data_IF_423426608697
#
_entry.id   IF_423426608697
#
_cell.length_a   1.000
_cell.length_b   1.000
_cell.length_c   1.000
_cell.angle_alpha   90.00
_cell.angle_beta   90.00
_cell.angle_gamma   90.00
#
_symmetry.space_group_name_H-M   'P 1'
#
loop_
_entity.id
_entity.type
_entity.pdbx_description
1 polymer ?
#
# COMPACT_ATOMS: atom_id res chain seq x y z
N UNK A 1 5.21 -22.54 -1.14
CA UNK A 1 4.53 -21.22 -0.89
C UNK A 1 4.11 -20.14 0.08
N UNK A 2 3.59 -20.77 0.99
CA UNK A 2 2.98 -19.62 1.85
C UNK A 2 4.41 -19.63 3.34
N UNK A 3 5.03 -20.64 3.24
CA UNK A 3 6.76 -20.54 3.94
C UNK A 3 7.59 -19.91 3.18
N UNK A 4 7.34 -20.30 1.90
CA UNK A 4 8.77 -19.30 0.69
C UNK A 4 7.88 -17.69 1.21
N UNK A 5 7.19 -17.20 1.37
CA UNK A 5 6.48 -15.70 1.30
C UNK A 5 6.76 -15.00 2.41
N UNK A 6 6.75 -15.89 3.94
CA UNK A 6 7.37 -15.79 4.55
C UNK A 6 8.29 -15.62 5.05
N UNK A 7 9.40 -15.76 4.22
CA UNK A 7 10.37 -15.38 3.98
C UNK A 7 11.39 -13.90 3.53
N UNK A 8 10.31 -14.23 2.64
CA UNK A 8 10.17 -12.52 1.71
C UNK A 8 10.10 -11.12 2.34
N UNK A 9 10.40 -10.16 1.99
CA UNK A 9 10.48 -8.74 2.76
C UNK A 9 10.44 -7.76 1.16
N UNK A 10 9.36 -7.19 1.30
CA UNK A 10 9.68 -6.04 0.10
C UNK A 10 9.15 -4.59 0.20
N UNK A 11 9.88 -3.75 -0.18
CA UNK A 11 9.72 -2.30 0.73
C UNK A 11 8.84 -1.58 0.02
N UNK A 12 7.91 -0.66 0.82
CA UNK A 12 7.19 0.34 0.47
C UNK A 12 7.99 1.66 0.29
N UNK A 13 7.49 2.34 -0.64
CA UNK A 13 8.40 3.82 -1.44
C UNK A 13 7.47 5.03 -1.32
N UNK A 14 7.98 6.39 -1.06
CA UNK A 14 7.25 7.08 -1.49
C UNK A 14 7.82 8.36 -2.37
N UNK A 15 7.03 8.67 -3.44
CA UNK A 15 8.15 9.47 -4.53
C UNK A 15 7.39 10.87 -4.42
N UNK A 16 7.88 11.87 -4.04
CA UNK A 16 7.60 13.40 -3.74
C UNK A 16 7.56 13.97 -5.37
N UNK A 17 6.42 13.99 -5.80
CA UNK A 17 5.68 14.66 -7.28
C UNK A 17 5.20 16.03 -7.52
N UNK A 18 4.35 16.17 -6.31
CA UNK A 18 3.91 17.56 -5.81
C UNK A 18 4.77 18.58 -6.34
N UNK A 19 4.69 19.73 -6.74
CA UNK A 19 5.55 21.56 -7.06
C UNK A 19 5.70 21.77 -5.22
N UNK A 20 7.24 21.82 -4.87
CA UNK A 20 7.59 22.53 -3.50
C UNK A 20 6.51 23.88 -3.60
N UNK A 21 6.54 23.99 -2.42
CA UNK A 21 5.76 25.37 -2.16
C UNK A 21 6.54 26.62 -1.72
N UNK A 22 6.75 27.54 -1.91
CA UNK A 22 7.58 28.39 -2.52
C UNK A 22 7.36 29.40 -1.35
N UNK A 23 5.90 29.95 -0.60
CA UNK A 23 5.86 30.54 -0.03
C UNK A 23 6.55 30.32 1.81
N UNK A 24 6.34 31.23 2.69
CA UNK A 24 6.61 30.50 4.22
C UNK A 24 5.15 29.72 4.65
N UNK A 25 6.04 28.79 5.27
CA UNK A 25 4.80 28.09 6.18
C UNK A 25 4.53 28.73 7.72
N UNK A 26 3.51 29.69 7.81
CA UNK A 26 3.47 30.11 8.95
C UNK A 26 2.67 29.26 10.07
N UNK A 27 2.16 28.06 9.98
CA UNK A 27 1.12 27.29 10.78
C UNK A 27 1.89 26.13 10.86
N UNK A 28 1.92 25.15 11.77
CA UNK A 28 2.38 24.12 12.43
C UNK A 28 1.17 23.00 12.59
N UNK A 29 1.14 21.63 11.81
CA UNK A 29 0.39 21.13 12.47
C UNK A 29 1.06 19.90 13.23
N UNK A 30 0.38 19.47 14.52
CA UNK A 30 0.74 18.29 15.26
C UNK A 30 -0.23 17.21 14.01
N UNK A 31 0.61 16.26 14.06
CA UNK A 31 0.30 14.48 13.76
C UNK A 31 0.26 13.92 15.07
N UNK A 32 -0.92 13.51 15.31
CA UNK A 32 -1.13 12.53 16.60
C UNK A 32 -1.08 11.20 15.70
N UNK A 33 -0.34 10.49 17.14
CA UNK A 33 -0.21 9.09 16.74
C UNK A 33 -1.22 8.31 15.85
N UNK A 34 -0.80 7.38 14.99
CA UNK A 34 -1.20 6.22 13.71
C UNK A 34 -1.11 5.16 14.46
N UNK A 35 -2.29 4.34 15.41
CA UNK A 35 -2.39 3.52 16.07
C UNK A 35 -2.10 1.81 15.34
N UNK A 36 -3.13 1.91 14.50
CA UNK A 36 -3.01 0.89 13.56
C UNK A 36 -2.80 0.64 12.55
N UNK A 37 -2.14 -0.53 11.52
CA UNK A 37 -2.10 -0.23 10.14
C UNK A 37 -3.62 -0.88 9.60
N UNK A 38 -4.84 -1.30 10.31
CA UNK A 38 -5.34 -2.19 9.70
C UNK A 38 -5.02 -3.33 8.90
N UNK A 39 -3.70 -3.73 8.83
CA UNK A 39 -3.37 -4.83 8.28
C UNK A 39 -3.54 -6.38 8.79
N UNK A 40 -3.38 -7.52 8.32
CA UNK A 40 -2.88 -8.83 8.81
C UNK A 40 -1.98 -8.74 9.35
N UNK A 41 -1.38 -9.18 10.45
CA UNK A 41 0.37 -9.21 11.04
C UNK A 41 0.79 -10.24 10.03
N UNK A 42 -0.23 -11.40 9.23
CA UNK A 42 0.82 -12.15 8.88
C UNK A 42 0.23 -12.35 7.44
N UNK A 43 0.77 -12.25 6.25
CA UNK A 43 0.85 -12.45 4.79
C UNK A 43 -0.10 -13.51 5.16
N UNK A 44 -1.23 -14.25 4.36
CA UNK A 44 -2.06 -15.14 3.76
C UNK A 44 -2.66 -15.46 2.40
N UNK A 45 -1.84 -16.99 2.14
CA UNK A 45 -1.97 -17.58 1.12
C UNK A 45 -3.32 -18.61 0.65
N UNK A 46 -4.24 -18.46 0.06
CA UNK A 46 -5.50 -18.89 -0.36
C UNK A 46 -5.10 -19.94 -1.42
N UNK A 47 -4.93 -21.34 -1.22
CA UNK A 47 -4.60 -22.13 -2.84
C UNK A 47 -6.51 -22.16 -3.11
N UNK A 48 -6.48 -22.17 -4.46
CA UNK A 48 -7.48 -22.26 -5.29
C UNK A 48 -7.35 -23.31 -6.48
N UNK A 49 -7.27 -25.11 -5.97
CA UNK A 49 -7.53 -25.62 -6.99
C UNK A 49 -8.16 -26.10 -7.97
N UNK A 50 -7.21 -26.02 -9.23
CA UNK A 50 -8.36 -25.99 -10.63
C UNK A 50 -7.48 -27.00 -11.54
N UNK A 51 -8.17 -27.72 -12.44
CA UNK A 51 -8.63 -28.87 -13.22
C UNK A 51 -7.06 -29.75 -13.66
N UNK A 52 -6.21 -30.98 -13.45
CA UNK A 52 -5.32 -31.90 -14.03
C UNK A 52 -6.54 -31.97 -15.04
N UNK A 53 -6.19 -31.99 -16.85
CA UNK A 53 -6.57 -32.49 -17.61
C UNK A 53 -5.74 -33.50 -18.34
N UNK A 54 -5.56 -34.64 -18.21
CA UNK A 54 -4.76 -36.22 -18.65
C UNK A 54 -5.70 -36.21 -19.74
N UNK A 55 -4.54 -35.75 -21.18
CA UNK A 55 -4.98 -35.86 -22.16
C UNK A 55 -3.20 -37.15 -22.59
N UNK A 56 -3.40 -37.79 -23.08
CA UNK A 56 -2.89 -39.16 -23.98
C UNK A 56 -1.39 -38.73 -24.06
N UNK A 57 -1.35 -37.33 -24.45
CA UNK A 57 -0.07 -36.93 -24.93
C UNK A 57 0.47 -35.52 -24.38
N UNK A 58 -0.62 -35.06 -23.87
CA UNK A 58 -0.31 -33.82 -22.74
C UNK A 58 -1.03 -33.22 -21.45
N UNK A 59 -0.57 -33.58 -20.49
CA UNK A 59 -0.55 -33.10 -18.88
C UNK A 59 -0.53 -32.21 -19.07
N UNK A 60 -1.98 -31.03 -18.15
CA UNK A 60 -1.60 -30.00 -17.50
C UNK A 60 -1.85 -30.16 -16.48
N UNK A 61 -1.16 -29.30 -15.38
CA UNK A 61 -1.94 -29.07 -13.93
C UNK A 61 -1.12 -27.59 -13.81
N UNK A 62 -2.28 -26.90 -13.27
CA UNK A 62 -2.58 -25.50 -12.68
C UNK A 62 -2.73 -25.04 -11.49
N UNK A 63 -2.10 -24.49 -10.77
CA UNK A 63 -2.45 -23.86 -9.03
C UNK A 63 -2.33 -22.27 -9.06
N UNK A 64 -3.59 -22.14 -8.35
CA UNK A 64 -3.86 -20.85 -8.31
C UNK A 64 -3.79 -20.34 -7.38
N UNK A 65 -2.70 -19.41 -6.49
CA UNK A 65 -2.69 -18.49 -5.33
C UNK A 65 -3.13 -17.64 -5.03
N UNK A 66 -3.87 -17.34 -4.11
CA UNK A 66 -4.72 -15.92 -3.27
C UNK A 66 -3.79 -15.57 -2.64
N UNK A 67 -2.74 -14.62 -2.82
CA UNK A 67 -2.19 -14.10 -1.58
C UNK A 67 -2.53 -12.45 -1.13
N UNK A 68 -3.04 -12.42 -0.23
CA UNK A 68 -3.07 -11.27 1.02
C UNK A 68 -2.07 -10.68 2.01
N UNK A 69 -1.69 -9.37 1.76
CA UNK A 69 -0.15 -8.96 2.17
C UNK A 69 -0.59 -8.70 3.79
N UNK A 70 0.19 -8.89 4.73
CA UNK A 70 0.47 -8.94 5.66
C UNK A 70 1.60 -7.82 6.34
N UNK A 71 1.36 -7.16 7.25
CA UNK A 71 2.86 -6.44 7.67
C UNK A 71 3.93 -6.86 7.62
N UNK A 72 3.80 -8.29 8.54
CA UNK A 72 5.03 -8.68 8.29
C UNK A 72 5.84 -9.31 7.14
N UNK A 73 5.46 -8.88 5.83
CA UNK A 73 5.99 -8.83 4.45
C UNK A 73 6.63 -7.55 4.23
N UNK A 74 6.43 -6.74 4.97
CA UNK A 74 6.81 -5.28 4.41
C UNK A 74 8.51 -5.13 5.18
N UNK A 75 9.26 -4.67 4.96
CA UNK A 75 10.48 -3.67 5.40
C UNK A 75 10.51 -3.35 6.73
N UNK A 76 9.27 -1.96 6.94
CA UNK A 76 9.25 -1.73 7.76
C UNK A 76 7.50 -1.27 8.19
N UNK A 77 6.96 -0.97 9.22
CA UNK A 77 5.73 -0.76 9.50
C UNK A 77 4.45 0.26 8.83
N UNK A 78 3.56 -0.47 8.36
CA UNK A 78 3.23 0.47 6.98
C UNK A 78 2.05 1.90 7.67
N UNK A 79 2.30 2.06 9.75
CA UNK A 79 2.22 3.21 9.96
C UNK A 79 3.29 4.38 9.65
N UNK A 80 4.38 3.73 9.97
CA UNK A 80 5.67 4.61 9.79
C UNK A 80 6.11 5.06 8.58
N UNK A 81 5.96 4.16 7.59
CA UNK A 81 5.61 4.59 6.28
C UNK A 81 4.71 6.07 5.85
N UNK A 82 3.61 5.94 6.41
CA UNK A 82 2.72 6.10 6.18
C UNK A 82 2.95 7.74 6.75
N UNK A 83 3.64 7.92 7.96
CA UNK A 83 3.86 9.13 9.05
C UNK A 83 5.21 9.88 8.32
N UNK A 84 5.71 9.26 7.66
CA UNK A 84 7.34 9.29 6.72
C UNK A 84 6.28 9.88 5.49
N UNK A 85 5.74 10.04 4.46
CA UNK A 85 4.92 10.30 3.76
C UNK A 85 4.16 11.48 3.89
N UNK A 86 3.40 11.65 4.89
CA UNK A 86 3.27 12.40 5.05
C UNK A 86 3.75 13.88 5.65
N UNK A 87 4.48 13.57 6.48
CA UNK A 87 5.50 14.19 6.90
C UNK A 87 5.81 14.75 5.63
N UNK A 88 6.75 14.18 5.09
CA UNK A 88 7.24 14.74 3.50
C UNK A 88 6.79 15.38 2.82
N UNK A 89 6.10 14.66 2.16
CA UNK A 89 4.76 15.45 1.71
C UNK A 89 4.48 16.66 2.19
N UNK A 90 3.32 17.09 2.95
CA UNK A 90 2.91 18.54 3.52
C UNK A 90 4.29 19.41 4.42
N UNK A 91 5.33 18.74 4.81
CA UNK A 91 6.42 19.50 4.49
C UNK A 91 6.94 20.32 3.45
N UNK A 92 6.93 19.43 2.36
CA UNK A 92 7.20 20.10 0.99
C UNK A 92 6.38 20.94 0.22
N UNK A 93 5.30 20.34 0.17
CA UNK A 93 4.40 20.76 -1.39
C UNK A 93 3.17 22.01 -0.49
N UNK A 94 3.32 22.49 1.28
CA UNK A 94 2.34 23.14 1.36
C UNK A 94 2.67 24.24 2.65
N UNK A 95 1.83 24.96 2.38
CA UNK A 95 1.68 25.92 3.50
C UNK A 95 1.92 25.69 5.10
N UNK A 96 2.43 25.31 5.76
CA UNK A 96 2.14 24.92 7.09
C UNK A 96 3.25 23.59 7.65
N UNK A 97 3.87 23.40 8.38
CA UNK A 97 4.91 22.47 9.14
C UNK A 97 4.04 21.77 9.77
N UNK A 98 4.13 20.19 9.34
CA UNK A 98 3.35 18.74 9.78
C UNK A 98 4.67 18.66 10.62
N UNK A 99 4.34 18.19 12.50
CA UNK A 99 5.46 17.60 12.84
C UNK A 99 4.62 16.77 14.20
N UNK A 100 5.25 15.25 13.96
CA UNK A 100 5.00 14.46 14.54
C UNK A 100 5.41 14.30 16.02
N UNK A 101 4.47 14.24 17.03
CA UNK A 101 3.93 14.22 18.06
C UNK A 101 4.24 12.67 18.81
N UNK A 102 4.78 12.14 18.41
CA UNK A 102 5.07 11.13 18.95
C UNK A 102 5.49 10.76 20.52
N UNK A 103 5.80 12.06 21.30
CA UNK A 103 6.14 12.12 22.36
C UNK A 103 5.34 12.53 23.84
N UNK A 104 3.63 12.88 22.94
CA UNK A 104 2.66 13.38 24.28
C UNK A 104 3.34 15.35 24.53
N UNK A 105 3.97 15.47 23.74
CA UNK A 105 4.44 16.61 24.50
C UNK A 105 3.29 17.70 24.57
N UNK A 106 2.77 18.25 26.06
CA UNK A 106 1.96 19.23 25.77
C UNK A 106 1.57 20.60 24.90
N UNK A 107 0.83 19.83 23.62
CA UNK A 107 0.82 20.35 22.33
C UNK A 107 -0.30 21.88 22.77
N UNK A 108 -0.19 22.66 22.45
CA UNK A 108 -1.06 24.22 23.03
C UNK A 108 -1.97 23.89 22.57
N UNK A 109 -3.27 24.00 23.21
CA UNK A 109 -4.98 24.13 23.11
C UNK A 109 -5.17 24.81 21.83
N UNK A 110 -4.58 25.68 21.34
CA UNK A 110 -5.10 26.84 20.52
C UNK A 110 -3.99 26.29 18.86
N UNK A 111 -3.32 24.89 19.32
CA UNK A 111 -2.25 24.52 17.81
C UNK A 111 -3.30 23.66 17.04
N UNK A 112 -3.05 23.56 15.64
CA UNK A 112 -3.14 22.66 15.06
C UNK A 112 -3.31 21.06 15.46
N UNK A 113 -4.04 19.93 15.38
CA UNK A 113 -4.01 19.07 15.72
C UNK A 113 -4.67 18.16 14.80
N UNK A 114 -4.23 17.58 14.28
CA UNK A 114 -3.73 16.26 12.68
C UNK A 114 -4.87 14.88 13.25
N UNK A 115 -5.15 14.39 13.26
CA UNK A 115 -5.46 12.61 13.73
C UNK A 115 -5.77 12.11 12.13
N UNK A 116 -5.35 10.97 12.21
CA UNK A 116 -5.40 10.09 11.38
C UNK A 116 -5.47 8.76 11.75
N UNK A 117 -6.19 8.15 10.73
CA UNK A 117 -6.80 6.64 11.03
C UNK A 117 -7.03 5.89 10.11
N UNK A 118 -6.30 4.93 9.88
CA UNK A 118 -6.35 4.13 9.02
C UNK A 118 -7.91 3.08 9.04
N UNK A 119 -8.95 3.26 8.11
CA UNK A 119 -10.11 2.51 8.46
C UNK A 119 -10.19 1.15 7.52
N UNK A 120 -9.47 1.03 6.15
CA UNK A 120 -9.23 -0.26 5.50
C UNK A 120 -7.90 0.07 5.26
N UNK A 121 -7.28 -1.09 5.10
CA UNK A 121 -5.83 -1.59 4.54
C UNK A 121 -5.78 -2.90 4.19
N UNK A 122 -6.16 -3.34 2.39
CA UNK A 122 -6.40 -4.58 2.27
C UNK A 122 -5.01 -4.36 1.04
N UNK A 123 -4.37 -5.15 0.94
CA UNK A 123 -3.70 -5.35 -0.10
C UNK A 123 -3.47 -6.82 -0.93
N UNK A 124 -4.39 -7.11 -2.00
CA UNK A 124 -4.28 -8.93 -2.52
C UNK A 124 -3.52 -8.76 -4.13
N UNK A 125 -3.21 -10.15 -4.21
CA UNK A 125 -2.53 -10.01 -5.73
C UNK A 125 -2.49 -11.77 -6.02
N UNK A 126 -2.17 -12.21 -6.68
CA UNK A 126 -1.98 -13.79 -6.91
C UNK A 126 -0.72 -14.76 -7.65
N UNK A 127 -0.62 -15.53 -7.61
CA UNK A 127 0.47 -16.47 -8.36
C UNK A 127 -0.47 -17.47 -8.87
N UNK A 128 0.08 -17.63 -10.14
CA UNK A 128 -0.62 -18.85 -10.91
C UNK A 128 1.13 -19.71 -11.44
N UNK A 129 1.03 -20.94 -10.78
CA UNK A 129 1.88 -21.76 -11.07
C UNK A 129 1.36 -22.93 -12.41
N UNK A 130 1.69 -23.07 -13.12
CA UNK A 130 1.37 -23.80 -14.59
C UNK A 130 2.67 -25.46 -14.59
N UNK A 131 2.38 -26.38 -14.38
CA UNK A 131 2.97 -27.23 -14.95
C UNK A 131 2.23 -27.83 -16.63
N UNK A 132 2.96 -28.06 -17.23
CA UNK A 132 2.76 -29.04 -18.33
C UNK A 132 3.32 -29.79 -19.05
N UNK A 133 3.39 -31.02 -18.93
CA UNK A 133 4.50 -32.03 -19.62
C UNK A 133 3.54 -32.79 -21.28
N UNK A 134 4.45 -32.80 -21.79
CA UNK A 134 4.12 -33.73 -23.26
C UNK A 134 5.29 -34.79 -23.39
N UNK A 135 4.91 -35.66 -24.27
CA UNK A 135 5.62 -36.63 -24.53
C UNK A 135 6.42 -35.79 -26.01
N UNK A 136 7.86 -36.02 -26.20
CA UNK A 136 8.99 -35.56 -26.76
C UNK A 136 9.13 -36.77 -27.94
N UNK A 137 9.81 -36.57 -29.11
CA UNK A 137 10.52 -37.93 -29.77
C UNK A 137 11.14 -38.83 -29.14
N UNK A 138 11.53 -39.83 -29.37
CA UNK A 138 12.30 -40.54 -28.34
C UNK A 138 11.97 -41.47 -27.01
N UNK A 139 10.45 -40.69 -26.43
CA UNK A 139 10.10 -41.09 -24.90
C UNK A 139 10.44 -40.65 -24.05
N UNK A 140 11.45 -39.47 -24.29
CA UNK A 140 11.34 -38.49 -22.94
C UNK A 140 10.29 -37.76 -23.19
N UNK A 141 10.21 -36.88 -22.32
CA UNK A 141 8.70 -35.94 -21.43
C UNK A 141 9.60 -34.88 -21.14
N UNK A 142 8.84 -33.89 -21.76
CA UNK A 142 9.69 -32.30 -21.61
C UNK A 142 8.77 -31.59 -20.78
N UNK A 143 9.41 -31.09 -19.60
CA UNK A 143 8.13 -29.96 -18.91
C UNK A 143 8.32 -28.52 -19.36
N UNK A 144 7.27 -27.89 -19.19
CA UNK A 144 7.14 -26.56 -19.42
C UNK A 144 6.56 -25.58 -17.99
N UNK A 145 7.05 -25.09 -17.22
CA UNK A 145 6.87 -24.51 -15.93
C UNK A 145 6.78 -23.23 -17.08
N UNK A 146 5.14 -22.37 -16.44
CA UNK A 146 4.95 -21.31 -16.64
C UNK A 146 4.22 -20.66 -15.52
N UNK A 147 4.65 -19.97 -14.52
CA UNK A 147 4.29 -18.87 -13.26
C UNK A 147 4.35 -17.80 -13.79
N UNK A 148 3.03 -17.39 -13.42
CA UNK A 148 3.10 -15.51 -13.42
C UNK A 148 2.49 -15.17 -12.53
N UNK A 149 2.45 -14.22 -12.08
CA UNK A 149 1.60 -13.12 -11.70
C UNK A 149 0.25 -12.80 -11.96
N UNK A 150 -0.41 -12.45 -10.62
CA UNK A 150 -1.77 -11.86 -11.09
C UNK A 150 -1.68 -10.30 -10.44
N UNK A 151 -2.22 -9.25 -11.48
CA UNK A 151 -2.25 -8.30 -11.01
C UNK A 151 -2.36 -7.55 -9.85
N UNK A 152 -1.67 -7.09 -8.64
CA UNK A 152 -2.19 -6.26 -7.52
C UNK A 152 -2.95 -5.70 -7.66
N UNK A 153 -4.02 -5.85 -6.35
CA UNK A 153 -5.13 -4.83 -5.95
C UNK A 153 -4.90 -4.21 -4.09
N UNK A 154 -5.00 -2.98 -4.16
CA UNK A 154 -4.76 -2.00 -3.00
C UNK A 154 -6.10 -1.31 -2.84
N UNK A 155 -6.97 -1.65 -1.57
CA UNK A 155 -7.85 -1.12 -1.08
C UNK A 155 -7.40 -0.70 -0.24
N UNK A 156 -7.20 0.94 -0.15
CA UNK A 156 -6.97 1.46 1.29
C UNK A 156 -8.30 2.96 1.71
N UNK A 157 -8.62 3.00 2.45
CA UNK A 157 -9.28 3.94 3.34
C UNK A 157 -8.90 4.53 4.56
N UNK A 158 -8.92 6.23 4.65
CA UNK A 158 -7.50 6.69 5.56
C UNK A 158 -9.19 8.12 5.96
N UNK A 159 -9.11 8.16 7.20
CA UNK A 159 -10.08 9.25 7.62
C UNK A 159 -8.65 10.12 8.81
N UNK A 160 -9.60 11.29 8.87
CA UNK A 160 -8.52 12.23 8.89
C UNK A 160 -9.63 13.14 10.06
N UNK A 161 -8.84 13.93 10.63
CA UNK A 161 -9.92 14.81 11.86
C UNK A 161 -8.91 16.35 11.98
N UNK A 162 -8.73 17.27 11.47
CA UNK A 162 -7.82 18.75 11.44
C UNK A 162 -9.09 19.11 12.72
N UNK A 163 -8.52 19.72 13.62
CA UNK A 163 -9.18 20.38 14.82
C UNK A 163 -7.99 21.80 15.23
N UNK A 164 -8.59 22.63 15.55
CA UNK A 164 -7.93 23.68 16.83
C UNK A 164 -8.65 24.09 17.84
N UNK A 165 -7.96 23.36 18.64
CA UNK A 165 -8.97 23.61 20.00
C UNK A 165 -10.08 22.49 19.58
N UNK A 166 -11.50 23.09 20.01
CA UNK A 166 -12.84 22.70 20.22
C UNK A 166 -13.57 23.03 18.51
N UNK A 167 -12.50 23.94 18.04
CA UNK A 167 -13.38 23.60 16.22
C UNK A 167 -12.75 22.74 15.39
N UNK A 168 -13.63 22.25 14.75
CA UNK A 168 -13.58 21.02 13.57
C UNK A 168 -13.26 21.35 12.39
N UNK A 169 -12.08 21.57 11.99
CA UNK A 169 -11.77 22.21 10.49
C UNK A 169 -12.01 21.33 9.28
N UNK A 170 -11.62 19.95 9.77
CA UNK A 170 -11.76 19.19 8.72
C UNK A 170 -11.97 17.97 9.03
N UNK A 171 -13.17 17.06 8.52
CA UNK A 171 -13.40 15.66 9.07
C UNK A 171 -13.61 14.79 8.14
N UNK A 172 -12.73 14.08 7.35
CA UNK A 172 -13.29 13.22 5.77
C UNK A 172 -12.25 11.80 6.11
N UNK A 173 -12.81 11.03 5.18
CA UNK A 173 -12.10 9.88 4.60
C UNK A 173 -12.32 9.74 3.19
N UNK A 174 -10.82 9.50 3.18
CA UNK A 174 -10.53 9.12 1.30
C UNK A 174 -10.53 7.55 1.52
N UNK A 175 -10.33 7.36 0.31
CA UNK A 175 -10.41 5.96 0.16
C UNK A 175 -10.41 5.85 -1.55
N UNK A 176 -9.14 4.80 -1.67
CA UNK A 176 -8.80 4.32 -2.96
C UNK A 176 -8.81 3.29 -3.31
N UNK A 177 -9.56 2.86 -4.36
CA UNK A 177 -9.29 1.15 -4.99
C UNK A 177 -8.86 0.76 -5.99
N UNK A 178 -7.31 0.78 -6.49
CA UNK A 178 -6.38 0.51 -7.51
C UNK A 178 -6.02 -1.07 -7.67
N UNK A 179 -6.13 -1.04 -9.00
CA UNK A 179 -5.77 -2.43 -9.46
C UNK A 179 -4.78 -2.16 -10.63
N UNK A 180 -3.52 -2.53 -10.64
CA UNK A 180 -2.64 -2.54 -11.66
C UNK A 180 -2.93 -3.64 -13.20
N UNK A 181 -2.26 -2.65 -13.78
CA UNK A 181 -2.32 -3.89 -14.82
C UNK A 181 -1.14 -5.01 -14.92
N UNK A 182 -1.30 -6.17 -15.71
CA UNK A 182 -0.49 -7.24 -15.47
C UNK A 182 0.00 -7.41 -16.16
N UNK A 183 1.49 -7.09 -15.56
CA UNK A 183 3.13 -7.24 -16.23
C UNK A 183 3.41 -8.57 -17.28
N UNK A 184 2.56 -9.86 -17.19
CA UNK A 184 2.40 -10.78 -18.05
C UNK A 184 3.64 -11.54 -18.06
N UNK A 185 4.77 -11.18 -17.34
CA UNK A 185 6.14 -11.76 -16.81
C UNK A 185 6.00 -13.32 -16.62
N UNK A 186 6.66 -14.22 -17.10
CA UNK A 186 6.90 -15.75 -16.88
C UNK A 186 7.93 -15.71 -15.85
N UNK A 187 8.14 -16.45 -15.20
CA UNK A 187 8.92 -16.66 -13.95
C UNK A 187 9.30 -18.14 -13.95
N UNK A 188 10.68 -18.61 -13.91
CA UNK A 188 11.20 -20.10 -14.18
C UNK A 188 10.61 -20.58 -12.47
N UNK A 189 10.66 -20.10 -11.60
CA UNK A 189 10.15 -21.11 -10.54
C UNK A 189 9.38 -20.34 -9.45
N UNK A 190 8.89 -20.52 -8.61
CA UNK A 190 7.90 -20.17 -7.71
C UNK A 190 8.74 -19.43 -6.23
N UNK A 191 9.53 -19.40 -6.72
CA UNK A 191 10.18 -18.45 -5.25
C UNK A 191 10.26 -16.76 -6.11
N UNK A 192 10.90 -16.67 -7.33
CA UNK A 192 10.84 -15.49 -8.19
C UNK A 192 9.13 -15.07 -8.20
N UNK A 193 8.27 -15.69 -8.90
CA UNK A 193 7.14 -15.37 -8.58
C UNK A 193 6.74 -15.04 -7.42
N UNK A 194 7.17 -15.31 -6.70
CA UNK A 194 6.59 -15.25 -4.64
C UNK A 194 7.08 -13.48 -4.74
N UNK A 195 8.42 -13.36 -5.12
CA UNK A 195 8.90 -12.12 -4.68
C UNK A 195 8.88 -11.19 -5.65
N UNK A 196 8.30 -11.34 -6.75
CA UNK A 196 8.02 -10.67 -7.82
C UNK A 196 6.25 -9.95 -7.35
N UNK A 197 5.64 -11.09 -6.79
CA UNK A 197 4.31 -11.25 -6.24
C UNK A 197 4.01 -10.20 -4.91
N UNK A 198 4.89 -10.27 -4.55
CA UNK A 198 5.58 -9.34 -3.46
C UNK A 198 5.73 -7.65 -3.61
N UNK A 199 6.20 -7.46 -4.52
CA UNK A 199 6.94 -6.04 -4.76
C UNK A 199 5.85 -5.25 -5.64
N UNK A 200 5.01 -6.31 -6.69
CA UNK A 200 3.80 -5.70 -7.49
C UNK A 200 2.91 -5.63 -6.39
N UNK A 201 2.76 -5.87 -4.65
CA UNK A 201 1.90 -5.16 -4.11
C UNK A 201 2.33 -4.14 -3.03
N UNK A 202 3.47 -4.42 -2.65
CA UNK A 202 3.92 -3.28 -2.53
C UNK A 202 3.86 -2.05 -3.25
N UNK A 203 4.43 -1.81 -4.51
CA UNK A 203 4.33 -1.03 -5.50
C UNK A 203 2.65 -0.28 -5.49
N UNK A 204 1.71 -1.55 -5.51
CA UNK A 204 0.63 -1.08 -5.96
C UNK A 204 -0.31 -0.13 -4.25
N UNK A 205 0.24 -0.66 -3.05
CA UNK A 205 0.15 0.01 -2.11
C UNK A 205 0.79 0.94 -1.73
N UNK A 206 2.43 1.37 -2.16
CA UNK A 206 2.71 2.66 -2.51
C UNK A 206 2.22 3.31 -3.24
N UNK A 207 1.59 3.36 -4.55
CA UNK A 207 0.72 4.19 -5.49
C UNK A 207 -0.11 4.70 -4.52
N UNK A 208 -0.93 3.71 -4.08
CA UNK A 208 -2.41 4.40 -3.56
C UNK A 208 -2.18 5.03 -2.03
N UNK A 209 -0.92 5.00 -1.53
CA UNK A 209 -0.60 5.50 -0.24
C UNK A 209 -0.53 7.02 -0.59
N UNK A 210 0.06 7.15 -1.59
CA UNK A 210 0.70 8.28 -2.28
C UNK A 210 -0.33 9.23 -2.88
N UNK A 211 -1.19 8.73 -3.78
CA UNK A 211 -2.43 9.11 -3.82
C UNK A 211 -3.52 10.28 -2.86
N UNK A 212 -3.96 8.99 -1.64
CA UNK A 212 -4.37 9.54 -0.49
C UNK A 212 -3.42 10.42 0.08
N UNK A 213 -2.25 10.70 0.25
CA UNK A 213 -1.41 11.87 1.09
C UNK A 213 -1.42 12.78 0.45
N UNK A 214 -1.63 13.23 -0.86
CA UNK A 214 -1.13 14.00 -1.81
C UNK A 214 -2.84 14.81 -1.76
N UNK A 215 -3.77 13.82 -1.68
CA UNK A 215 -4.89 14.99 -1.49
C UNK A 215 -5.01 15.60 -0.04
N UNK A 216 -4.68 14.55 0.58
CA UNK A 216 -4.60 14.96 2.29
C UNK A 216 -3.96 16.35 2.19
N UNK A 217 -2.65 16.67 1.78
CA UNK A 217 -1.83 17.35 2.23
C UNK A 217 -2.35 18.74 1.37
N UNK A 218 -2.80 18.48 0.64
CA UNK A 218 -3.44 19.46 -0.77
C UNK A 218 -4.69 20.17 0.06
N UNK A 219 -5.82 19.36 0.41
CA UNK A 219 -7.05 19.75 1.17
C UNK A 219 -6.84 20.60 2.71
N UNK A 220 -5.62 20.24 3.40
CA UNK A 220 -5.34 20.80 4.86
C UNK A 220 -4.76 22.28 4.29
N UNK A 221 -3.57 22.26 3.43
CA UNK A 221 -3.36 23.50 2.84
C UNK A 221 -4.10 24.28 2.03
N UNK A 222 -4.97 23.80 1.80
CA UNK A 222 -6.23 25.02 1.34
C UNK A 222 -7.13 25.62 2.20
N UNK A 223 -7.44 24.52 3.65
CA UNK A 223 -8.19 24.98 4.79
C UNK A 223 -7.47 26.12 5.39
N UNK A 224 -6.12 25.59 5.48
CA UNK A 224 -5.01 26.08 6.62
C UNK A 224 -4.80 27.69 5.78
N UNK A 225 -4.70 27.88 4.05
CA UNK A 225 -4.38 29.16 3.02
C UNK A 225 -5.51 30.24 3.38
N UNK A 226 -6.75 29.60 3.80
CA UNK A 226 -7.94 30.52 3.96
C UNK A 226 -7.68 31.47 5.21
N UNK A 227 -7.93 32.89 5.42
CA UNK A 227 -7.84 33.90 6.14
C UNK A 227 -9.19 33.16 7.27
N UNK A 228 -8.84 33.06 8.84
CA UNK A 228 -10.01 32.58 9.29
C UNK A 228 -10.74 33.73 8.97
N UNK A 229 -12.14 32.91 8.26
CA UNK A 229 -13.54 33.67 8.53
C UNK A 229 -13.71 34.43 9.26
N UNK A 230 -13.85 35.63 9.38
CA UNK A 230 -14.59 36.53 10.58
C UNK A 230 -15.77 35.85 11.31
N UNK A 231 -16.24 34.61 11.90
CA UNK A 231 -17.17 34.22 12.85
C UNK A 231 -18.10 35.58 13.50
N UNK A 232 -18.86 36.10 13.13
CA UNK A 232 -19.65 37.38 13.75
C UNK A 232 -20.07 36.95 15.36
#
# INVERSE_FOLDING_TARGET
MQKEIHALKSGLYYELTSPTYLGEAKQTVYLNFIDYSNMDYYTRVKRKRYTLVPLLLYNYSGELFRIQLGEHSLTQLYREFLTEALLTECNSSTCFHLIDNQKEKSVPDSAYRLEVKIRTNETSAGVKLNNSSFFWFDGETMEVISNKTRPARSRLAISIRLTQGEDCLLDKTYSVDRQQTANGQKYEDSYGANAACLDEMTECLSMVTKEIVEEISQEIHLVLSLPPQNKP
#
